data_IF_834479589515
#
_entry.id   IF_834479589515
#
_cell.length_a   1.000
_cell.length_b   1.000
_cell.length_c   1.000
_cell.angle_alpha   90.00
_cell.angle_beta   90.00
_cell.angle_gamma   90.00
#
_symmetry.space_group_name_H-M   'P 1'
#
loop_
_entity.id
_entity.type
_entity.pdbx_description
1 polymer ?
#
# COMPACT_ATOMS: atom_id res chain seq x y z
N UNK A 1 -31.83 -20.61 -3.93
CA UNK A 1 -30.48 -20.39 -3.98
C UNK A 1 -29.54 -20.40 -2.82
N UNK A 2 -28.56 -21.08 -3.05
CA UNK A 2 -27.54 -20.98 -1.65
C UNK A 2 -27.22 -19.34 -1.25
N UNK A 3 -27.25 -18.99 0.01
CA UNK A 3 -26.75 -17.80 0.25
C UNK A 3 -25.38 -17.67 -0.29
N UNK A 4 -25.14 -16.46 -0.82
CA UNK A 4 -23.91 -16.40 -1.07
C UNK A 4 -22.57 -15.45 0.19
N UNK A 5 -21.91 -15.84 0.20
CA UNK A 5 -21.10 -16.01 1.73
C UNK A 5 -20.02 -15.69 1.52
N UNK A 6 -19.37 -14.70 2.04
CA UNK A 6 -17.91 -13.63 1.98
C UNK A 6 -16.61 -15.03 2.05
N UNK A 7 -15.56 -15.15 1.25
CA UNK A 7 -14.58 -16.39 1.76
C UNK A 7 -14.36 -16.33 2.95
N UNK A 8 -13.66 -16.93 3.36
CA UNK A 8 -13.20 -17.45 4.90
C UNK A 8 -11.57 -16.90 4.99
N UNK A 9 -11.29 -16.50 3.75
CA UNK A 9 -9.59 -15.67 3.78
C UNK A 9 -10.21 -14.86 4.63
N UNK A 10 -11.46 -13.86 4.40
CA UNK A 10 -11.80 -12.43 4.81
C UNK A 10 -12.21 -13.04 6.35
N UNK A 11 -11.89 -13.50 7.14
CA UNK A 11 -12.47 -13.89 8.02
C UNK A 11 -11.71 -13.41 9.43
N UNK A 12 -10.63 -13.06 8.92
CA UNK A 12 -9.31 -12.49 9.89
C UNK A 12 -8.51 -11.45 9.76
N UNK A 13 -9.52 -10.61 8.47
CA UNK A 13 -8.82 -9.46 8.04
C UNK A 13 -9.87 -8.31 8.31
N UNK A 14 -8.87 -7.98 9.16
CA UNK A 14 -9.95 -6.36 9.89
C UNK A 14 -9.12 -5.26 9.39
N UNK A 15 -9.74 -4.69 7.52
CA UNK A 15 -9.32 -3.60 7.34
C UNK A 15 -10.73 -2.76 7.00
N UNK A 16 -10.53 -2.44 8.29
CA UNK A 16 -11.76 -1.43 8.93
C UNK A 16 -11.36 0.03 8.99
N UNK A 17 -10.76 0.33 8.12
CA UNK A 17 -10.47 1.95 7.79
C UNK A 17 -11.53 3.11 8.37
N UNK A 18 -12.85 2.81 8.33
CA UNK A 18 -14.05 3.46 8.13
C UNK A 18 -14.86 2.48 9.73
N UNK A 19 -14.73 2.29 10.24
CA UNK A 19 -15.01 1.51 11.26
C UNK A 19 -16.13 2.43 12.05
N UNK A 20 -16.66 2.41 13.82
CA UNK A 20 -17.35 2.94 14.67
C UNK A 20 -17.10 3.93 14.83
N UNK A 21 -15.50 4.39 14.76
CA UNK A 21 -15.14 6.24 15.27
C UNK A 21 -15.45 7.04 13.91
N UNK A 22 -15.81 6.40 12.53
CA UNK A 22 -15.93 7.12 11.23
C UNK A 22 -17.98 7.52 12.01
N UNK A 23 -18.78 6.43 11.94
CA UNK A 23 -19.96 6.93 12.00
C UNK A 23 -19.85 7.64 13.42
N UNK A 24 -18.88 7.42 14.35
CA UNK A 24 -19.54 8.60 15.70
C UNK A 24 -19.47 9.93 15.03
N UNK A 25 -18.11 9.91 14.46
CA UNK A 25 -17.54 11.39 13.42
C UNK A 25 -18.85 12.17 12.72
N UNK A 26 -19.24 10.76 12.00
CA UNK A 26 -20.32 11.42 10.92
C UNK A 26 -21.44 12.09 11.92
N UNK A 27 -21.82 11.47 12.80
CA UNK A 27 -23.13 11.77 13.78
C UNK A 27 -22.89 12.74 14.43
N UNK A 28 -21.52 13.27 15.13
CA UNK A 28 -21.39 14.43 15.89
C UNK A 28 -21.21 15.73 14.11
N UNK A 29 -21.02 15.44 13.14
CA UNK A 29 -20.77 16.12 12.07
C UNK A 29 -22.30 16.60 11.80
N UNK A 30 -23.33 15.81 11.99
CA UNK A 30 -24.50 15.93 11.64
C UNK A 30 -25.10 16.83 12.86
N UNK A 31 -24.83 16.60 14.06
CA UNK A 31 -25.32 17.51 15.62
C UNK A 31 -24.86 19.09 14.92
N UNK A 32 -23.09 19.40 14.11
CA UNK A 32 -23.13 20.51 14.15
C UNK A 32 -21.83 20.28 14.86
N UNK A 33 -20.98 19.51 15.24
CA UNK A 33 -19.59 19.26 15.39
C UNK A 33 -18.71 19.38 14.76
N UNK A 34 -17.19 20.28 14.48
CA UNK A 34 -16.50 20.68 13.52
C UNK A 34 -15.44 19.39 14.11
N UNK A 35 -15.43 18.42 13.11
CA UNK A 35 -14.26 16.98 13.76
C UNK A 35 -13.03 17.18 12.60
N UNK A 36 -12.17 17.16 13.24
CA UNK A 36 -10.83 17.64 12.15
C UNK A 36 -10.26 16.17 11.85
N UNK A 37 -10.23 15.65 10.84
CA UNK A 37 -10.13 13.97 10.57
C UNK A 37 -8.80 14.13 9.98
N UNK A 38 -7.81 13.37 10.90
CA UNK A 38 -6.31 13.23 10.90
C UNK A 38 -6.07 11.70 10.31
N UNK A 39 -7.21 11.25 10.35
CA UNK A 39 -7.04 9.09 9.91
C UNK A 39 -6.63 9.22 8.35
N UNK A 40 -6.72 10.65 7.59
CA UNK A 40 -6.03 10.03 6.04
C UNK A 40 -5.99 11.55 5.74
N UNK A 41 -4.63 11.12 4.89
CA UNK A 41 -4.05 12.26 4.53
C UNK A 41 -4.69 12.62 2.94
N UNK A 42 -5.57 13.24 3.12
CA UNK A 42 -6.44 13.93 1.90
C UNK A 42 -5.61 15.79 1.40
N UNK A 43 -4.14 15.86 1.42
CA UNK A 43 -3.75 17.29 1.34
C UNK A 43 -4.71 18.29 -0.08
N UNK A 44 -5.30 17.49 -0.91
CA UNK A 44 -6.04 18.90 -2.19
C UNK A 44 -7.26 19.20 -1.12
N UNK A 45 -8.12 19.26 -0.16
CA UNK A 45 -8.65 19.70 0.43
C UNK A 45 -8.69 20.56 1.32
N UNK A 46 -6.99 20.98 1.80
CA UNK A 46 -6.36 22.02 2.13
C UNK A 46 -5.50 22.88 1.06
N UNK A 47 -6.06 22.89 -0.60
CA UNK A 47 -5.53 23.23 -1.03
C UNK A 47 -4.42 23.35 -2.14
N UNK A 48 -3.71 22.15 -1.33
CA UNK A 48 -2.33 21.75 -2.16
C UNK A 48 -2.74 20.76 -3.59
N UNK A 49 -2.86 21.69 -4.68
CA UNK A 49 -2.87 21.05 -5.97
C UNK A 49 -1.87 20.28 -6.57
N UNK A 50 -1.69 19.60 -7.31
CA UNK A 50 -0.53 18.66 -8.08
C UNK A 50 -0.02 20.20 -8.78
N UNK A 51 1.66 20.19 -9.04
CA UNK A 51 2.52 21.29 -9.41
C UNK A 51 1.51 21.31 -11.10
N UNK A 52 1.82 22.37 -11.73
CA UNK A 52 0.76 23.15 -12.69
C UNK A 52 2.06 22.32 -14.18
N UNK A 53 3.20 22.02 -14.15
CA UNK A 53 3.87 21.16 -15.20
C UNK A 53 3.13 19.62 -15.18
N UNK A 54 2.45 18.93 -14.06
CA UNK A 54 2.07 17.68 -13.98
C UNK A 54 1.10 17.52 -14.59
N UNK A 55 0.13 18.49 -14.17
CA UNK A 55 -1.31 18.98 -14.53
C UNK A 55 -1.25 18.83 -16.41
N UNK A 56 -0.27 19.63 -16.71
CA UNK A 56 0.07 20.49 -18.10
C UNK A 56 0.32 19.34 -19.07
N UNK A 57 1.37 18.56 -18.16
CA UNK A 57 1.50 16.75 -19.19
C UNK A 57 0.82 16.26 -19.27
N UNK A 58 -0.07 15.83 -18.01
CA UNK A 58 -1.39 14.70 -17.83
C UNK A 58 -2.60 15.20 -19.10
N UNK A 59 -2.73 16.45 -19.19
CA UNK A 59 -3.53 17.38 -20.25
C UNK A 59 -2.90 16.38 -21.88
N UNK A 60 -1.95 17.23 -21.73
CA UNK A 60 -1.45 17.35 -23.56
C UNK A 60 -1.19 15.46 -23.84
N UNK A 61 -1.17 14.76 -22.95
CA UNK A 61 -0.51 13.19 -23.06
C UNK A 61 -2.39 12.25 -23.14
N UNK A 62 -3.17 13.15 -22.66
CA UNK A 62 -4.58 12.29 -22.32
C UNK A 62 -4.78 11.55 -23.39
N UNK A 63 -4.64 12.11 -24.50
CA UNK A 63 -5.20 11.29 -26.28
C UNK A 63 -4.06 9.98 -26.36
N UNK A 64 -3.05 9.84 -25.76
CA UNK A 64 -2.08 8.83 -25.96
C UNK A 64 -2.86 8.45 -24.72
N UNK A 65 -3.45 8.09 -24.17
CA UNK A 65 -3.75 7.35 -22.95
C UNK A 65 -5.48 6.37 -23.07
N UNK A 66 -5.24 6.51 -24.33
CA UNK A 66 -6.88 5.80 -24.91
C UNK A 66 -6.72 4.40 -25.45
N UNK A 67 -5.22 3.87 -25.47
CA UNK A 67 -4.72 2.75 -26.25
C UNK A 67 -4.24 1.60 -24.94
N UNK A 68 -3.99 0.89 -25.47
CA UNK A 68 -3.45 -0.47 -24.59
C UNK A 68 -1.70 0.25 -24.63
N UNK A 69 -1.05 0.00 -23.18
CA UNK A 69 0.26 0.12 -23.22
C UNK A 69 0.81 -0.79 -22.65
N UNK A 70 1.94 -1.76 -22.84
CA UNK A 70 2.92 -2.34 -22.00
C UNK A 70 2.71 -2.53 -20.65
N UNK A 71 2.35 -4.17 -20.53
CA UNK A 71 1.90 -4.48 -19.48
C UNK A 71 2.86 -4.26 -18.11
N UNK A 72 4.16 -3.70 -18.18
CA UNK A 72 4.87 -3.14 -17.26
C UNK A 72 4.58 -1.82 -16.74
N UNK A 73 4.29 -1.05 -17.86
CA UNK A 73 3.80 0.25 -18.12
C UNK A 73 4.81 0.67 -19.05
N UNK A 74 4.27 2.01 -19.25
CA UNK A 74 5.35 2.95 -20.41
C UNK A 74 6.68 3.65 -20.43
N UNK A 75 6.78 3.17 -21.06
CA UNK A 75 8.64 3.30 -21.06
C UNK A 75 9.37 4.21 -20.84
N UNK A 76 8.51 5.32 -21.06
CA UNK A 76 9.20 6.89 -20.45
C UNK A 76 8.96 6.73 -18.81
N UNK A 77 7.56 6.28 -18.08
CA UNK A 77 8.00 6.38 -16.79
C UNK A 77 9.06 5.39 -15.94
N UNK A 78 8.64 3.81 -17.06
CA UNK A 78 9.89 3.02 -16.50
C UNK A 78 11.33 3.48 -16.58
N UNK A 79 11.62 4.29 -17.33
CA UNK A 79 12.86 4.66 -17.27
C UNK A 79 13.09 5.74 -16.58
N UNK A 80 12.61 6.82 -16.70
CA UNK A 80 12.50 7.76 -15.30
C UNK A 80 12.27 7.36 -14.03
N UNK A 81 11.60 5.85 -13.54
CA UNK A 81 12.10 5.27 -11.82
C UNK A 81 13.24 4.52 -11.92
N UNK A 82 13.83 4.24 -13.29
CA UNK A 82 15.02 3.97 -13.37
C UNK A 82 16.40 4.82 -13.20
N UNK A 83 16.18 5.81 -13.90
CA UNK A 83 17.10 7.16 -13.39
C UNK A 83 17.00 7.42 -12.15
N UNK A 84 15.82 7.44 -11.44
CA UNK A 84 15.76 7.92 -10.17
C UNK A 84 16.52 6.62 -9.60
N UNK A 85 16.62 5.16 -9.92
CA UNK A 85 17.04 4.49 -8.66
C UNK A 85 18.99 4.60 -8.84
N UNK A 86 19.14 4.93 -10.08
CA UNK A 86 20.28 5.34 -10.01
C UNK A 86 20.89 6.26 -9.32
N UNK A 87 19.86 7.76 -9.31
CA UNK A 87 20.37 9.00 -8.37
C UNK A 87 20.27 8.42 -7.13
N UNK A 88 19.23 7.52 -6.17
CA UNK A 88 19.11 7.42 -5.35
C UNK A 88 20.21 6.38 -4.68
N UNK A 89 21.57 6.03 -5.79
CA UNK A 89 22.52 5.13 -5.92
C UNK A 89 21.75 3.51 -5.77
N UNK A 90 20.62 2.81 -5.95
CA UNK A 90 20.31 1.57 -6.08
C UNK A 90 20.57 1.36 -7.39
N UNK A 91 21.78 -0.03 -6.78
CA UNK A 91 22.59 -0.33 -7.90
C UNK A 91 21.57 -1.83 -8.87
N UNK A 92 22.23 -2.03 -10.02
CA UNK A 92 21.39 -3.01 -10.64
C UNK A 92 20.40 -3.01 -10.87
N UNK A 93 19.48 -2.53 -11.03
CA UNK A 93 18.14 -1.62 -11.84
C UNK A 93 17.75 -1.67 -13.21
N UNK A 94 17.21 -2.39 -13.62
CA UNK A 94 17.54 -2.16 -15.68
C UNK A 94 15.71 -1.68 -16.11
N UNK A 95 15.30 -1.48 -16.99
CA UNK A 95 14.18 -1.24 -17.35
C UNK A 95 13.09 -1.94 -17.09
N UNK A 96 13.83 -3.78 -17.10
CA UNK A 96 12.98 -4.93 -17.63
C UNK A 96 12.41 -5.15 -15.88
N UNK A 97 13.34 -4.60 -14.68
CA UNK A 97 12.91 -4.75 -13.32
C UNK A 97 11.69 -3.66 -12.53
N UNK A 98 11.31 -2.58 -13.65
CA UNK A 98 10.63 -1.71 -13.27
C UNK A 98 9.28 -2.21 -13.45
N UNK A 99 8.34 -2.46 -12.80
CA UNK A 99 6.64 -2.52 -12.93
C UNK A 99 5.79 -1.15 -12.62
N UNK A 100 4.71 -0.70 -13.34
CA UNK A 100 4.11 0.19 -12.99
C UNK A 100 3.14 -0.08 -12.20
N UNK A 101 2.19 0.48 -11.51
CA UNK A 101 0.53 -0.09 -10.99
C UNK A 101 0.13 1.85 -10.75
N UNK A 102 -0.69 0.78 -10.16
CA UNK A 102 -2.28 2.34 -10.14
C UNK A 102 -2.29 2.29 -8.49
N UNK A 103 -1.03 2.91 -7.82
CA UNK A 103 -0.91 3.49 -6.87
C UNK A 103 0.06 2.13 -5.86
N UNK A 104 0.13 2.52 -4.89
CA UNK A 104 0.81 1.82 -3.93
C UNK A 104 0.18 0.55 -3.44
N UNK A 105 -1.13 0.51 -2.75
CA UNK A 105 -1.87 -0.01 -2.83
C UNK A 105 -2.28 -1.73 -3.65
N UNK A 106 -2.24 -1.38 -5.15
CA UNK A 106 -2.08 -2.06 -6.50
C UNK A 106 -0.59 -3.41 -6.06
N UNK A 107 0.39 -2.43 -6.42
CA UNK A 107 1.27 -3.13 -6.12
C UNK A 107 1.82 -4.10 -4.52
N UNK A 108 1.65 -3.38 -3.72
CA UNK A 108 1.39 -4.55 -2.50
C UNK A 108 0.34 -5.80 -2.71
N UNK A 109 -0.94 -5.43 -3.39
CA UNK A 109 -1.42 -6.59 -4.00
C UNK A 109 -0.83 -7.66 -4.50
N UNK A 110 -0.62 -7.05 -5.62
CA UNK A 110 0.18 -7.86 -6.65
C UNK A 110 1.82 -8.36 -6.51
N UNK A 111 2.16 -7.98 -5.68
CA UNK A 111 3.69 -8.12 -4.55
C UNK A 111 3.30 -9.59 -4.09
N UNK A 112 2.13 -9.60 -3.16
CA UNK A 112 2.05 -10.66 -2.27
C UNK A 112 1.43 -11.86 -3.25
N UNK A 113 0.47 -11.55 -4.06
CA UNK A 113 0.04 -12.64 -5.03
C UNK A 113 0.84 -13.50 -5.26
N UNK A 114 2.25 -12.46 -6.16
CA UNK A 114 3.21 -13.09 -6.77
C UNK A 114 4.24 -13.74 -6.08
N UNK A 115 4.36 -13.41 -4.78
CA UNK A 115 5.52 -13.94 -4.10
C UNK A 115 5.37 -15.05 -2.86
N UNK A 116 3.95 -15.32 -2.17
CA UNK A 116 3.45 -15.86 -1.61
C UNK A 116 3.16 -17.06 -1.63
N UNK A 117 3.01 -18.66 -1.17
CA UNK A 117 2.10 -19.98 -0.93
C UNK A 117 1.36 -20.28 0.46
N UNK A 118 1.05 -20.36 -0.10
CA UNK A 118 -0.38 -21.01 1.78
C UNK A 118 0.53 -21.37 2.83
N UNK A 119 1.16 -20.25 3.72
CA UNK A 119 1.92 -20.93 5.07
C UNK A 119 2.91 -20.18 4.72
N UNK A 120 3.48 -19.57 4.08
CA UNK A 120 4.28 -18.32 3.83
C UNK A 120 4.40 -17.13 4.78
N UNK A 121 5.23 -17.03 5.68
CA UNK A 121 5.05 -15.84 6.21
C UNK A 121 5.72 -14.57 5.81
N UNK A 122 5.05 -13.21 6.19
CA UNK A 122 5.90 -12.06 5.63
C UNK A 122 5.91 -11.04 7.53
N UNK A 123 6.62 -10.51 7.51
CA UNK A 123 6.73 -9.45 8.61
C UNK A 123 6.81 -7.95 8.07
N UNK A 124 5.49 -8.14 9.09
CA UNK A 124 4.97 -6.37 9.07
C UNK A 124 4.84 -5.77 10.02
N UNK A 125 5.09 -4.04 9.80
CA UNK A 125 5.41 -3.32 10.69
C UNK A 125 4.10 -3.78 11.47
N UNK A 126 3.62 -2.81 12.92
CA UNK A 126 2.94 -2.46 13.66
C UNK A 126 3.26 -1.17 14.75
N UNK A 127 1.95 -0.36 14.90
CA UNK A 127 0.97 0.28 14.11
C UNK A 127 1.27 0.12 12.43
N UNK A 128 0.82 -0.29 11.60
CA UNK A 128 0.79 -0.03 10.21
C UNK A 128 -0.56 -0.23 9.70
N UNK A 129 -0.34 0.96 8.09
CA UNK A 129 -1.75 0.54 7.57
C UNK A 129 -2.00 -0.91 7.12
N UNK A 130 -3.60 -0.97 7.28
CA UNK A 130 -4.56 -2.39 7.24
C UNK A 130 -4.00 -3.04 6.10
N UNK A 131 -3.26 -2.25 5.22
CA UNK A 131 -3.72 -3.06 3.72
C UNK A 131 -2.58 -4.13 3.22
N UNK A 132 -1.38 -3.96 4.29
CA UNK A 132 -0.04 -4.68 4.37
C UNK A 132 -0.89 -6.25 4.82
N UNK A 133 -1.22 -6.09 5.98
CA UNK A 133 -1.87 -7.82 7.05
C UNK A 133 -2.89 -8.11 6.22
N UNK A 134 -3.99 -7.46 5.32
CA UNK A 134 -4.67 -7.68 4.71
C UNK A 134 -4.62 -8.46 3.07
N UNK A 135 -3.45 -8.14 2.23
CA UNK A 135 -2.91 -8.28 1.51
C UNK A 135 -2.11 -9.64 1.46
N UNK A 136 -1.28 -10.26 2.50
CA UNK A 136 -0.88 -11.43 3.10
C UNK A 136 -1.72 -12.55 3.13
N UNK A 137 -2.60 -11.90 3.90
CA UNK A 137 -3.84 -12.93 4.38
C UNK A 137 -4.49 -13.25 2.81
N UNK A 138 -4.79 -12.66 2.46
CA UNK A 138 -5.79 -12.74 0.99
C UNK A 138 -5.24 -13.71 -0.01
N UNK A 139 -3.49 -13.35 -0.10
CA UNK A 139 -2.25 -14.37 -0.84
C UNK A 139 -2.28 -15.19 -0.06
N UNK A 140 -2.54 -15.75 0.83
CA UNK A 140 -2.38 -17.28 1.83
C UNK A 140 -1.24 -17.12 2.53
N UNK A 141 -0.49 -16.38 2.78
CA UNK A 141 0.36 -15.78 3.67
C UNK A 141 -0.07 -15.77 5.45
N UNK A 142 0.68 -15.60 6.31
CA UNK A 142 0.35 -15.48 7.46
C UNK A 142 1.74 -14.17 7.92
N UNK A 143 0.50 -13.16 8.29
CA UNK A 143 1.24 -11.87 8.61
C UNK A 143 2.12 -12.03 9.98
N UNK A 144 3.00 -11.25 10.23
CA UNK A 144 3.68 -11.59 11.33
C UNK A 144 4.38 -10.29 11.63
N UNK A 145 3.86 -9.61 13.14
CA UNK A 145 3.78 -8.10 13.51
C UNK A 145 4.95 -7.60 13.97
N UNK A 146 6.30 -7.01 13.33
CA UNK A 146 6.85 -6.57 14.38
C UNK A 146 6.36 -5.27 14.64
N UNK A 147 7.30 -4.92 15.91
CA UNK A 147 7.38 -3.39 16.78
C UNK A 147 7.72 -2.54 15.82
N UNK A 148 6.92 -1.19 15.90
CA UNK A 148 7.51 0.14 15.49
C UNK A 148 7.72 0.75 16.95
N UNK A 149 8.61 1.29 17.45
CA UNK A 149 8.48 1.74 19.11
C UNK A 149 8.41 3.33 18.86
N UNK A 150 7.24 3.59 19.39
CA UNK A 150 6.87 4.71 19.81
C UNK A 150 7.60 5.94 20.54
N UNK A 151 8.33 4.85 21.53
CA UNK A 151 9.89 5.69 22.55
C UNK A 151 11.30 5.88 21.81
N UNK A 152 11.06 5.23 20.34
CA UNK A 152 12.32 5.65 19.34
C UNK A 152 11.75 5.77 17.96
N UNK A 153 11.05 6.99 18.02
CA UNK A 153 10.44 7.84 16.83
C UNK A 153 9.89 6.71 16.03
N UNK A 154 8.99 5.48 16.28
CA UNK A 154 8.68 4.88 15.30
C UNK A 154 9.92 4.02 14.81
N UNK A 155 10.92 3.79 14.79
CA UNK A 155 11.30 3.03 14.01
C UNK A 155 11.85 1.61 13.99
N UNK A 156 11.77 0.85 13.58
CA UNK A 156 11.51 -0.75 13.60
C UNK A 156 12.48 -1.07 14.65
N UNK A 157 11.93 -2.17 15.32
CA UNK A 157 12.95 -2.61 16.57
C UNK A 157 13.09 -4.00 16.03
N UNK A 158 14.79 -3.99 15.51
CA UNK A 158 15.36 -4.93 14.83
C UNK A 158 15.52 -6.49 15.25
N UNK A 159 15.44 -6.10 17.02
CA UNK A 159 15.56 -7.63 17.53
C UNK A 159 14.61 -7.91 17.40
N UNK A 160 13.46 -7.39 17.63
CA UNK A 160 11.93 -8.03 17.37
C UNK A 160 11.79 -8.82 16.38
N UNK A 161 12.16 -7.73 14.91
CA UNK A 161 12.56 -8.54 13.45
C UNK A 161 13.20 -9.87 13.65
N UNK A 162 14.52 -9.51 14.16
CA UNK A 162 14.92 -11.21 14.16
C UNK A 162 14.59 -11.93 14.31
N UNK A 163 14.15 -11.87 16.04
CA UNK A 163 13.02 -12.64 16.48
C UNK A 163 12.11 -13.94 15.90
N UNK A 164 11.38 -13.03 14.84
CA UNK A 164 9.97 -13.29 14.44
C UNK A 164 10.39 -13.80 12.93
N UNK A 165 12.08 -13.44 12.79
CA UNK A 165 12.63 -14.54 11.39
C UNK A 165 11.93 -15.96 11.89
N UNK A 166 11.52 -16.78 10.86
CA UNK A 166 11.30 -18.55 10.79
C UNK A 166 12.37 -18.87 9.12
N UNK A 167 11.75 -20.36 9.07
CA UNK A 167 11.94 -21.17 7.83
C UNK A 167 10.93 -20.74 6.76
N UNK A 168 9.89 -20.29 7.33
CA UNK A 168 8.66 -19.15 6.64
C UNK A 168 9.08 -17.99 5.68
N UNK A 169 9.55 -17.44 6.64
CA UNK A 169 10.03 -15.74 6.32
C UNK A 169 10.10 -15.90 4.83
N UNK A 170 9.22 -15.11 4.48
CA UNK A 170 9.13 -15.34 2.45
C UNK A 170 9.74 -13.51 2.48
N UNK A 171 9.28 -12.48 3.43
CA UNK A 171 9.62 -11.17 2.96
C UNK A 171 9.58 -10.51 4.41
N UNK A 172 9.93 -9.39 4.37
CA UNK A 172 9.77 -8.24 5.25
C UNK A 172 8.84 -6.46 4.80
N UNK A 173 8.21 -6.42 4.94
CA UNK A 173 7.29 -5.16 4.56
C UNK A 173 7.41 -4.18 5.02
#
# INVERSE_FOLDING_TARGET
MKPIRKSQKLDNVCYDIRGPVLELAQRMEEEGHKIIKLNIGNVGVFGFDPPEEIQLDMIRNLSNASAYSDSKGIFAARKAIMQYCQEKGIQGVTLDDVYTGNGVSELIVLSMNALLNDGDEVLVPTPDYPLWTAAVSLSGGSPKHYLCDESNEWAPDIADIKSKITSKTKAIG
#
